data_IF_017357555449
#
_entry.id   IF_017357555449
#
_cell.length_a   1.000
_cell.length_b   1.000
_cell.length_c   1.000
_cell.angle_alpha   90.00
_cell.angle_beta   90.00
_cell.angle_gamma   90.00
#
_symmetry.space_group_name_H-M   'P 1'
#
loop_
_entity.id
_entity.type
_entity.pdbx_description
1 polymer ?
#
# COMPACT_ATOMS: atom_id res chain seq x y z
N UNK A 1 -2.66 -14.12 17.57
CA UNK A 1 -1.35 -13.30 16.92
C UNK A 1 -2.12 -11.73 17.07
N UNK A 2 -0.96 -10.98 16.98
CA UNK A 2 -0.94 -9.65 16.98
C UNK A 2 -0.84 -8.93 15.49
N UNK A 3 -1.33 -7.95 15.30
CA UNK A 3 -1.44 -7.39 13.89
C UNK A 3 0.14 -7.75 12.82
N UNK A 4 1.23 -7.09 13.81
CA UNK A 4 2.63 -7.12 13.65
C UNK A 4 2.86 -8.77 13.77
N UNK A 5 2.59 -9.45 13.83
CA UNK A 5 2.87 -11.04 13.81
C UNK A 5 2.22 -11.46 12.65
N UNK A 6 1.02 -10.52 12.21
CA UNK A 6 0.01 -11.11 11.05
C UNK A 6 0.38 -10.46 9.38
N UNK A 7 1.52 -9.52 10.05
CA UNK A 7 2.27 -8.75 8.70
C UNK A 7 3.48 -9.26 8.28
N UNK A 8 3.93 -9.68 9.47
CA UNK A 8 5.19 -11.04 9.54
C UNK A 8 4.86 -12.36 9.11
N UNK A 9 3.58 -12.66 9.31
CA UNK A 9 3.53 -13.59 8.20
C UNK A 9 3.27 -13.41 6.95
N UNK A 10 2.38 -12.65 6.53
CA UNK A 10 1.79 -12.52 5.25
C UNK A 10 3.47 -12.23 4.18
N UNK A 11 4.39 -11.41 4.75
CA UNK A 11 5.56 -11.34 4.12
C UNK A 11 6.98 -12.42 3.92
N UNK A 12 6.33 -13.16 4.71
CA UNK A 12 6.94 -14.30 4.81
C UNK A 12 6.56 -15.23 3.90
N UNK A 13 5.04 -15.06 3.43
CA UNK A 13 4.58 -16.02 2.12
C UNK A 13 5.01 -15.31 0.79
N UNK A 14 5.35 -14.00 1.01
CA UNK A 14 6.06 -13.09 -0.34
C UNK A 14 7.42 -13.65 -0.23
N UNK A 15 7.98 -13.60 0.48
CA UNK A 15 9.30 -13.84 0.59
C UNK A 15 9.74 -15.05 0.26
N UNK A 16 8.71 -16.35 0.52
CA UNK A 16 8.79 -17.52 -0.40
C UNK A 16 7.99 -18.29 -1.51
N UNK A 17 7.97 -16.63 -2.45
CA UNK A 17 7.07 -17.38 -3.46
C UNK A 17 6.08 -17.02 -4.06
N UNK A 18 5.44 -16.69 -2.83
CA UNK A 18 4.11 -16.74 -2.98
C UNK A 18 3.40 -15.34 -2.59
N UNK A 19 3.24 -14.67 -4.61
CA UNK A 19 2.64 -12.78 -3.73
C UNK A 19 1.32 -12.69 -4.43
N UNK A 20 0.65 -13.91 -4.32
CA UNK A 20 -0.77 -13.92 -4.31
C UNK A 20 -1.39 -14.35 -3.02
N UNK A 21 -0.66 -15.11 -2.43
CA UNK A 21 -0.92 -15.98 -1.20
C UNK A 21 -0.40 -14.73 -0.08
N UNK A 22 0.17 -14.18 -0.38
CA UNK A 22 0.89 -13.08 0.65
C UNK A 22 -0.49 -11.73 0.39
N UNK A 23 -0.52 -11.27 -0.52
CA UNK A 23 -1.86 -10.59 -0.54
C UNK A 23 -2.85 -10.73 -0.24
N UNK A 24 -3.72 -12.05 -0.34
CA UNK A 24 -4.69 -12.40 -0.04
C UNK A 24 -4.47 -12.47 2.25
N UNK A 25 -3.52 -12.87 2.36
CA UNK A 25 -3.30 -12.68 4.04
C UNK A 25 -3.32 -11.53 4.31
N UNK A 26 -2.49 -10.63 3.86
CA UNK A 26 -2.48 -8.99 4.00
C UNK A 26 -3.94 -8.48 3.75
N UNK A 27 -4.56 -8.91 3.13
CA UNK A 27 -6.16 -8.37 2.73
C UNK A 27 -6.82 -8.92 3.89
N UNK A 28 -6.98 -9.90 4.81
CA UNK A 28 -7.51 -10.67 5.55
C UNK A 28 -7.59 -9.79 7.24
N UNK A 29 -5.81 -9.52 7.39
CA UNK A 29 -5.45 -8.59 7.67
C UNK A 29 -6.19 -7.38 8.30
N UNK A 30 -6.36 -6.41 7.39
CA UNK A 30 -7.13 -5.15 7.10
C UNK A 30 -8.30 -5.28 6.91
N UNK A 31 -8.80 -6.54 6.83
CA UNK A 31 -10.24 -6.62 7.14
C UNK A 31 -10.74 -6.62 8.78
N UNK A 32 -10.03 -6.95 9.48
CA UNK A 32 -9.53 -7.17 10.53
C UNK A 32 -9.31 -5.87 11.32
N UNK A 33 -8.33 -5.02 10.97
CA UNK A 33 -7.34 -3.85 11.07
C UNK A 33 -7.19 -3.19 10.58
N UNK A 34 -8.54 -2.28 10.34
CA UNK A 34 -8.75 -1.78 8.59
C UNK A 34 -7.98 -0.06 8.96
N UNK A 35 -7.42 -0.09 10.50
CA UNK A 35 -6.47 1.50 10.42
C UNK A 35 -5.13 0.84 10.74
N UNK A 36 -4.89 -0.35 10.01
CA UNK A 36 -3.45 -0.46 10.03
C UNK A 36 -2.72 0.14 8.38
N UNK A 37 -1.99 1.25 8.94
CA UNK A 37 -1.51 1.96 7.16
C UNK A 37 -0.25 1.45 7.23
N UNK A 38 0.87 0.43 7.77
CA UNK A 38 1.62 -0.49 7.04
C UNK A 38 1.01 -1.37 5.99
N UNK A 39 0.07 -1.67 6.92
CA UNK A 39 -0.57 -3.39 5.88
C UNK A 39 -1.11 -2.75 4.60
N UNK A 40 -2.24 -1.86 4.65
CA UNK A 40 -2.35 -0.72 3.38
C UNK A 40 -0.95 -0.66 2.40
N UNK A 41 0.07 0.40 3.11
CA UNK A 41 1.12 0.51 2.01
C UNK A 41 1.80 -0.72 1.21
N UNK A 42 1.66 -1.69 2.22
CA UNK A 42 2.26 -3.07 1.71
C UNK A 42 1.40 -3.81 0.68
N UNK A 43 0.39 -3.54 0.76
CA UNK A 43 -1.17 -3.84 -0.18
C UNK A 43 -0.70 -2.91 -1.21
N UNK A 44 -0.59 -1.65 -1.11
CA UNK A 44 -0.33 -0.86 -2.25
C UNK A 44 0.82 -1.43 -3.09
N UNK A 45 1.74 -1.83 -2.77
CA UNK A 45 3.17 -2.37 -3.62
C UNK A 45 2.95 -3.61 -3.93
N UNK A 46 1.94 -4.28 -3.34
CA UNK A 46 2.21 -6.02 -4.02
C UNK A 46 0.79 -5.94 -4.75
N UNK A 47 -0.40 -5.36 -4.75
CA UNK A 47 -1.22 -5.02 -5.79
C UNK A 47 -0.92 -4.79 -7.26
N UNK A 48 0.39 -3.63 -7.05
CA UNK A 48 0.84 -3.42 -7.87
C UNK A 48 1.37 -4.21 -8.96
N UNK A 49 2.47 -4.99 -8.19
CA UNK A 49 2.74 -5.99 -8.43
C UNK A 49 2.17 -7.38 -9.34
N UNK A 50 1.25 -7.28 -8.77
CA UNK A 50 -0.10 -8.19 -9.01
C UNK A 50 -0.60 -7.99 -10.58
N UNK A 51 -0.51 -6.58 -10.78
CA UNK A 51 -1.75 -5.69 -11.97
C UNK A 51 -2.84 -5.46 -11.23
N UNK A 52 -3.42 -5.66 -9.84
CA UNK A 52 -4.36 -5.13 -9.76
C UNK A 52 -4.20 -3.92 -9.09
N UNK A 53 -4.27 -2.78 -10.07
CA UNK A 53 -4.34 -1.55 -10.06
C UNK A 53 -5.41 -1.00 -9.41
N UNK A 54 -6.27 -1.14 -9.42
CA UNK A 54 -8.00 -0.66 -8.76
C UNK A 54 -7.40 -0.88 -7.00
N UNK A 55 -7.05 -2.11 -6.51
CA UNK A 55 -6.82 -1.75 -5.53
C UNK A 55 -5.27 -1.73 -4.89
N UNK A 56 -4.58 -1.75 -5.51
CA UNK A 56 -3.31 -1.37 -5.12
C UNK A 56 -3.01 0.69 -4.50
N UNK A 57 -4.19 0.66 -5.66
CA UNK A 57 -4.65 2.32 -5.54
C UNK A 57 -5.71 2.75 -4.37
N UNK A 58 -6.46 1.93 -4.73
CA UNK A 58 -6.98 2.16 -2.93
C UNK A 58 -6.60 1.92 -1.79
N UNK A 59 -5.61 1.05 -1.71
CA UNK A 59 -4.95 0.73 -0.78
C UNK A 59 -3.94 1.87 -0.25
N UNK A 60 -3.27 2.22 -1.06
CA UNK A 60 -2.00 3.91 -1.10
C UNK A 60 -2.64 4.76 -0.54
N UNK A 61 -4.05 4.59 -1.07
CA UNK A 61 -5.09 6.24 -0.95
C UNK A 61 -5.24 6.26 0.46
N UNK A 62 -5.68 4.60 1.13
CA UNK A 62 -5.78 4.33 2.62
C UNK A 62 -4.58 4.95 3.54
N UNK A 63 -3.44 4.26 3.07
CA UNK A 63 -2.25 4.75 4.11
C UNK A 63 -2.26 6.15 4.05
N UNK A 64 -2.06 6.80 2.99
CA UNK A 64 -2.11 8.60 3.12
C UNK A 64 -3.21 8.89 4.02
N UNK A 65 -4.03 8.61 3.96
CA UNK A 65 -5.54 9.33 5.43
C UNK A 65 -5.13 8.46 6.39
N UNK A 66 -4.65 7.85 6.67
CA UNK A 66 -4.29 7.42 7.79
C UNK A 66 -3.01 7.88 8.54
N UNK A 67 -2.03 8.14 7.72
CA UNK A 67 -0.76 8.91 8.05
C UNK A 67 -0.52 9.69 6.89
N UNK A 68 -0.98 10.84 7.14
CA UNK A 68 -1.05 12.21 5.89
C UNK A 68 0.08 12.93 5.86
N UNK A 69 1.22 12.81 7.12
CA UNK A 69 2.07 13.44 6.95
C UNK A 69 3.26 12.55 6.96
N UNK A 70 3.28 11.41 6.33
CA UNK A 70 4.20 10.92 5.80
C UNK A 70 4.26 10.57 4.16
N UNK A 71 5.63 11.16 4.14
CA UNK A 71 5.82 11.54 2.52
C UNK A 71 6.06 10.07 1.94
N UNK A 72 6.41 8.98 2.44
CA UNK A 72 6.71 7.93 1.56
C UNK A 72 5.09 7.30 1.55
N UNK A 73 4.37 7.49 1.62
CA UNK A 73 3.07 7.13 1.73
C UNK A 73 2.11 7.88 0.55
N UNK A 74 2.67 9.18 0.36
CA UNK A 74 2.75 9.97 -1.56
C UNK A 74 3.49 9.22 -2.16
N UNK A 75 4.69 8.81 -1.99
CA UNK A 75 5.84 8.33 -3.15
C UNK A 75 4.84 7.35 -3.67
N UNK A 76 4.41 5.97 -2.36
CA UNK A 76 3.82 5.03 -2.70
C UNK A 76 2.47 5.20 -3.62
N UNK A 77 1.83 6.03 -3.15
CA UNK A 77 0.54 6.33 -3.77
C UNK A 77 0.73 7.18 -5.05
N UNK A 78 1.79 7.67 -5.29
CA UNK A 78 1.96 8.25 -6.75
C UNK A 78 2.70 7.26 -7.71
N UNK A 79 3.31 6.21 -7.43
CA UNK A 79 3.65 4.99 -7.65
C UNK A 79 2.11 4.19 -8.20
N UNK A 80 1.89 3.93 -7.51
CA UNK A 80 0.53 2.82 -7.76
C UNK A 80 -0.55 3.84 -8.94
N UNK A 81 -0.66 4.91 -8.65
CA UNK A 81 -1.34 6.23 -9.92
C UNK A 81 -0.72 5.97 -10.82
N UNK A 82 0.50 6.13 -11.01
CA UNK A 82 1.49 6.02 -12.41
C UNK A 82 0.76 4.48 -13.06
N UNK A 83 1.10 3.60 -12.45
CA UNK A 83 0.95 2.47 -12.95
C UNK A 83 -0.52 2.00 -13.41
N UNK A 84 -1.43 2.66 -12.52
CA UNK A 84 -3.25 2.16 -13.24
C UNK A 84 -2.95 3.68 -14.11
N UNK A 85 -2.46 4.24 -14.47
CA UNK A 85 -3.03 5.31 -15.85
C UNK A 85 -3.50 6.88 -15.23
N UNK A 86 -3.56 6.67 -13.62
CA UNK A 86 -3.64 7.89 -13.48
C UNK A 86 -2.88 9.23 -13.01
N UNK A 87 -2.47 9.64 -14.26
CA UNK A 87 -1.51 10.44 -14.39
C UNK A 87 -1.44 11.57 -13.19
N UNK A 88 -2.61 12.15 -13.18
CA UNK A 88 -3.13 13.50 -12.32
C UNK A 88 -2.81 13.39 -11.09
N UNK A 89 -3.50 12.23 -10.58
CA UNK A 89 -3.31 11.94 -9.29
C UNK A 89 -2.01 11.59 -8.73
N UNK A 90 -0.96 10.60 -9.61
CA UNK A 90 0.27 10.52 -9.63
C UNK A 90 0.97 11.91 -8.93
N UNK A 91 1.14 13.00 -10.23
CA UNK A 91 1.67 14.11 -10.17
C UNK A 91 1.48 14.85 -8.74
N UNK A 92 -0.05 14.88 -8.11
CA UNK A 92 -0.54 15.58 -7.37
C UNK A 92 -0.01 14.90 -5.78
N UNK A 93 0.26 13.42 -5.29
CA UNK A 93 0.85 12.81 -4.79
C UNK A 93 2.01 13.16 -4.58
N UNK A 94 2.90 12.92 -6.18
CA UNK A 94 4.30 13.34 -5.77
C UNK A 94 4.83 14.73 -5.37
N UNK A 95 4.38 15.30 -5.81
CA UNK A 95 3.80 17.13 -5.32
C UNK A 95 3.85 17.07 -4.14
N UNK A 96 2.40 16.47 -3.24
CA UNK A 96 2.67 16.49 -1.88
C UNK A 96 3.80 15.76 -0.93
N UNK A 97 4.68 14.15 -1.23
CA UNK A 97 5.58 13.85 -0.99
C UNK A 97 6.20 14.67 -1.16
N UNK A 98 6.90 15.90 -1.99
CA UNK A 98 7.85 16.53 -1.78
C UNK A 98 7.91 17.73 -1.04
N UNK A 99 6.75 18.51 -0.69
CA UNK A 99 5.86 19.23 -0.55
C UNK A 99 6.53 18.72 1.51
N UNK A 100 6.17 17.53 1.81
CA UNK A 100 6.06 17.09 3.38
C UNK A 100 7.77 16.66 3.50
N UNK A 101 8.90 16.98 2.27
CA UNK A 101 10.06 16.40 2.74
C UNK A 101 11.07 17.43 3.38
N UNK A 102 10.40 19.04 2.81
CA UNK A 102 10.39 20.47 3.06
C UNK A 102 10.66 21.08 1.73
#
# INVERSE_FOLDING_TARGET
MTREERYAAAEKIKNDGDLAGAVAAMEALVGDEPDFALAHSALGAWCTRLERHEDAVRHARRACELEPRDPFSYTALSVACMRAGLIAEAEDALAKSRALQG
#
